data_IF_106996760367
#
_entry.id   IF_106996760367
#
_cell.length_a   1.000
_cell.length_b   1.000
_cell.length_c   1.000
_cell.angle_alpha   90.00
_cell.angle_beta   90.00
_cell.angle_gamma   90.00
#
_symmetry.space_group_name_H-M   'P 1'
#
loop_
_entity.id
_entity.type
_entity.pdbx_description
1 polymer ?
#
# COMPACT_ATOMS: atom_id res chain seq x y z
N UNK A 1 19.27 -28.84 -33.99
CA UNK A 1 19.84 -28.07 -32.96
C UNK A 1 19.63 -26.47 -32.64
N UNK A 2 19.47 -25.73 -33.53
CA UNK A 2 19.75 -24.38 -32.86
C UNK A 2 18.15 -23.00 -33.18
N UNK A 3 17.08 -23.75 -33.46
CA UNK A 3 15.97 -23.41 -32.94
C UNK A 3 15.33 -23.07 -31.90
N UNK A 4 15.91 -23.64 -30.45
CA UNK A 4 15.16 -24.34 -29.31
C UNK A 4 16.02 -23.13 -28.00
N UNK A 5 17.03 -22.37 -28.74
CA UNK A 5 17.54 -21.65 -28.37
C UNK A 5 16.85 -20.09 -27.73
N UNK A 6 15.73 -20.21 -29.01
CA UNK A 6 14.96 -18.73 -29.04
C UNK A 6 13.78 -18.68 -28.17
N UNK A 7 13.35 -20.14 -27.60
CA UNK A 7 12.20 -20.04 -27.33
C UNK A 7 12.22 -19.63 -25.77
N UNK A 8 13.47 -19.55 -24.93
CA UNK A 8 13.68 -19.63 -23.55
C UNK A 8 13.65 -17.80 -23.23
N UNK A 9 13.96 -17.24 -24.39
CA UNK A 9 14.44 -15.81 -24.15
C UNK A 9 12.72 -14.81 -23.87
N UNK A 10 11.88 -15.27 -24.45
CA UNK A 10 10.57 -14.83 -24.84
C UNK A 10 9.33 -14.92 -23.46
N UNK A 11 10.10 -15.87 -22.40
CA UNK A 11 8.93 -16.36 -21.01
C UNK A 11 9.53 -15.35 -20.56
N UNK A 12 10.00 -14.29 -19.78
CA UNK A 12 10.73 -13.56 -19.31
C UNK A 12 9.97 -11.71 -19.33
N UNK A 13 9.30 -11.70 -20.34
CA UNK A 13 8.49 -10.56 -20.08
C UNK A 13 7.29 -10.14 -19.47
N UNK A 14 6.54 -11.08 -18.98
CA UNK A 14 5.05 -11.49 -18.50
C UNK A 14 5.81 -11.62 -17.22
N UNK A 15 4.72 -10.96 -16.46
CA UNK A 15 4.51 -10.35 -14.78
C UNK A 15 5.72 -9.18 -14.53
N UNK A 16 5.17 -8.14 -14.69
CA UNK A 16 5.73 -7.03 -13.68
C UNK A 16 4.19 -6.06 -13.71
N UNK A 17 3.01 -6.87 -13.29
CA UNK A 17 1.41 -5.87 -13.06
C UNK A 17 1.76 -5.65 -11.43
N UNK A 18 2.93 -5.65 -10.51
CA UNK A 18 2.81 -5.49 -9.41
C UNK A 18 2.84 -3.67 -9.33
N UNK A 19 2.06 -2.94 -8.37
CA UNK A 19 2.57 -2.03 -7.07
C UNK A 19 2.06 -0.67 -8.26
N UNK A 20 1.85 -0.76 -9.46
CA UNK A 20 1.32 1.36 -9.88
C UNK A 20 0.37 1.61 -8.51
N UNK A 21 -0.35 1.23 -7.95
CA UNK A 21 -1.22 1.96 -6.88
C UNK A 21 -0.11 2.15 -5.83
N UNK A 22 0.24 0.96 -5.57
CA UNK A 22 1.41 1.28 -4.44
C UNK A 22 2.35 2.07 -4.32
N UNK A 23 2.76 2.90 -5.27
CA UNK A 23 4.47 3.17 -5.57
C UNK A 23 3.93 4.58 -6.14
N UNK A 24 2.39 4.93 -6.71
CA UNK A 24 1.26 5.97 -6.65
C UNK A 24 1.28 6.84 -5.12
N UNK A 25 0.48 5.78 -4.10
CA UNK A 25 0.14 6.32 -2.91
C UNK A 25 1.55 6.47 -2.16
N UNK A 26 2.33 6.06 -2.03
CA UNK A 26 3.95 5.97 -1.50
C UNK A 26 4.39 7.98 -2.21
N UNK A 27 4.30 8.29 -3.04
CA UNK A 27 4.71 9.57 -3.69
C UNK A 27 3.99 10.95 -3.11
N UNK A 28 2.48 10.24 -3.27
CA UNK A 28 1.80 11.22 -2.77
C UNK A 28 1.67 11.46 -1.21
N UNK A 29 1.92 10.29 -0.60
CA UNK A 29 2.39 10.92 1.05
C UNK A 29 3.66 11.47 1.32
N UNK A 30 4.22 11.59 0.54
CA UNK A 30 5.96 11.64 0.52
C UNK A 30 5.55 13.73 0.41
N UNK A 31 4.56 14.00 -0.79
CA UNK A 31 4.26 15.15 -1.48
C UNK A 31 2.71 15.84 -0.46
N UNK A 32 2.27 15.05 0.06
CA UNK A 32 0.89 15.45 0.40
C UNK A 32 1.36 16.86 1.68
N UNK A 33 0.78 18.09 1.59
CA UNK A 33 0.75 18.75 2.82
C UNK A 33 -0.50 18.46 4.06
N UNK A 34 -1.90 18.20 3.13
CA UNK A 34 -2.88 18.13 4.35
C UNK A 34 -2.54 16.69 4.82
N UNK A 35 -2.04 16.98 6.10
CA UNK A 35 -1.99 15.45 7.37
C UNK A 35 -3.24 14.40 7.70
N UNK A 36 -4.34 15.45 7.24
CA UNK A 36 -5.73 14.33 7.32
C UNK A 36 -5.73 13.78 6.17
N UNK A 37 -5.50 14.54 4.61
CA UNK A 37 -5.17 13.28 3.78
C UNK A 37 -4.85 12.11 3.71
N UNK A 38 -3.27 12.98 4.46
CA UNK A 38 -2.05 11.59 5.03
C UNK A 38 -2.84 10.52 5.74
N UNK A 39 -3.69 10.84 6.43
CA UNK A 39 -3.46 9.68 7.19
C UNK A 39 -4.94 8.83 6.03
N UNK A 40 -5.49 9.42 4.80
CA UNK A 40 -6.19 8.70 4.42
C UNK A 40 -5.42 7.85 3.36
N UNK A 41 -4.46 8.08 2.83
CA UNK A 41 -3.10 7.65 1.72
C UNK A 41 -2.64 6.73 2.91
N UNK A 42 -2.04 6.39 3.94
CA UNK A 42 -1.80 5.79 4.70
C UNK A 42 -2.70 4.40 4.89
N UNK A 43 -3.85 4.14 5.13
CA UNK A 43 -4.95 3.67 4.93
C UNK A 43 -5.36 2.95 3.71
N UNK A 44 -5.05 3.71 2.73
CA UNK A 44 -5.39 3.69 1.36
C UNK A 44 -4.31 2.43 0.89
N UNK A 45 -2.69 2.66 1.38
CA UNK A 45 -1.82 1.77 0.60
C UNK A 45 -1.92 0.76 2.07
N UNK A 46 -2.35 0.89 3.37
CA UNK A 46 -2.29 -0.57 4.44
C UNK A 46 -3.45 -1.57 3.51
N UNK A 47 -4.39 -0.96 3.05
CA UNK A 47 -5.49 -1.76 1.77
C UNK A 47 -5.02 -2.22 0.00
N UNK A 48 -4.20 -1.88 -0.31
CA UNK A 48 -3.41 -2.48 -1.04
C UNK A 48 -2.27 -3.39 -0.57
N UNK A 49 -1.66 -3.33 -0.18
CA UNK A 49 -0.78 -4.44 1.43
C UNK A 49 -1.70 -6.19 2.03
N UNK A 50 -3.46 -5.53 2.00
CA UNK A 50 -4.07 -6.13 2.57
C UNK A 50 -3.90 -7.88 2.05
N UNK A 51 -3.81 -8.27 0.61
CA UNK A 51 -3.52 -9.28 0.13
C UNK A 51 -2.24 -9.78 -0.31
N UNK A 52 -1.23 -8.95 -0.14
CA UNK A 52 0.16 -9.13 -0.81
C UNK A 52 1.28 -9.37 0.78
N UNK A 53 1.25 -8.27 1.18
CA UNK A 53 2.49 -8.29 2.58
C UNK A 53 1.27 -7.44 3.76
N UNK A 54 1.65 -9.08 4.60
CA UNK A 54 0.56 -8.45 6.40
C UNK A 54 1.16 -7.73 6.82
N UNK A 55 2.30 -7.81 7.36
CA UNK A 55 3.64 -6.65 7.97
C UNK A 55 3.38 -5.48 7.63
N UNK A 56 3.23 -4.80 6.44
CA UNK A 56 2.80 -3.78 5.81
C UNK A 56 1.51 -3.52 5.87
N UNK A 57 0.74 -3.86 5.71
CA UNK A 57 -1.11 -3.53 6.04
C UNK A 57 -0.95 -3.32 7.43
N UNK A 58 0.05 -4.12 8.73
CA UNK A 58 -0.17 -3.68 9.84
C UNK A 58 0.37 -2.37 10.43
N UNK A 59 1.87 -2.30 9.58
CA UNK A 59 2.70 -0.75 9.49
C UNK A 59 2.04 0.33 9.22
N UNK A 60 1.00 0.32 7.83
CA UNK A 60 0.49 1.29 7.39
C UNK A 60 -0.77 2.00 8.44
N UNK A 61 -1.41 1.05 8.53
CA UNK A 61 -2.89 1.25 9.37
C UNK A 61 -2.26 1.39 10.76
N UNK A 62 -0.92 1.56 11.09
CA UNK A 62 -0.70 1.96 12.31
C UNK A 62 -0.48 3.11 12.31
N UNK A 63 0.40 3.49 11.63
CA UNK A 63 0.79 4.87 10.75
C UNK A 63 -0.11 5.74 10.87
N UNK A 64 -1.52 5.71 9.96
CA UNK A 64 -2.63 5.60 9.84
C UNK A 64 -3.44 6.53 11.13
N UNK A 65 -3.31 5.38 12.10
CA UNK A 65 -4.10 5.76 13.49
C UNK A 65 -3.45 6.47 14.08
N UNK A 66 -1.90 6.46 14.32
CA UNK A 66 -0.82 7.59 15.00
C UNK A 66 -0.54 8.67 15.10
N UNK A 67 -1.27 8.56 13.53
CA UNK A 67 -1.39 10.19 12.45
C UNK A 67 -2.71 11.03 13.14
N UNK A 68 -4.01 10.06 13.17
CA UNK A 68 -5.14 10.79 13.10
C UNK A 68 -5.52 10.77 14.39
N UNK A 69 -4.79 9.86 15.46
CA UNK A 69 -4.70 10.46 16.90
C UNK A 69 -3.78 11.59 17.28
N UNK A 70 -2.80 12.26 16.76
CA UNK A 70 -2.34 13.28 17.07
C UNK A 70 -2.82 14.30 16.35
N UNK A 71 -3.63 14.24 15.27
CA UNK A 71 -4.53 15.17 14.76
C UNK A 71 -5.62 15.61 15.57
N UNK A 72 -6.30 14.95 16.56
CA UNK A 72 -7.39 14.80 17.01
C UNK A 72 -8.31 14.56 16.09
N UNK A 73 -8.12 13.79 15.25
CA UNK A 73 -9.18 13.42 13.95
C UNK A 73 -9.64 11.71 14.40
N UNK A 74 -10.77 11.62 14.73
CA UNK A 74 -11.67 10.52 15.24
C UNK A 74 -12.34 9.32 13.99
N UNK A 75 -12.35 9.90 13.41
CA UNK A 75 -13.46 9.21 11.69
C UNK A 75 -11.94 8.82 11.15
N UNK A 76 -10.29 9.60 11.32
CA UNK A 76 -9.42 8.51 10.64
C UNK A 76 -8.73 7.85 11.28
N UNK A 77 -9.01 7.70 12.70
CA UNK A 77 -8.85 7.26 13.55
C UNK A 77 -9.62 5.57 13.69
N UNK A 78 -11.16 5.71 13.70
CA UNK A 78 -11.66 4.86 13.20
C UNK A 78 -11.22 3.77 12.31
N UNK A 79 -11.30 4.42 11.10
CA UNK A 79 -11.00 3.66 9.68
C UNK A 79 -9.53 2.93 9.37
N UNK A 80 -8.92 4.15 10.10
CA UNK A 80 -7.26 3.14 10.74
C UNK A 80 -7.51 1.90 11.49
N UNK A 81 -8.44 1.69 12.52
CA UNK A 81 -8.72 0.75 12.79
C UNK A 81 -9.51 -0.68 12.73
N UNK A 82 -10.33 -0.13 11.66
CA UNK A 82 -11.39 -1.27 10.92
C UNK A 82 -10.50 -1.57 9.62
N UNK A 83 -9.19 -0.67 9.37
CA UNK A 83 -8.50 -1.42 8.24
C UNK A 83 -7.03 -2.33 8.92
N UNK A 84 -6.94 -1.93 10.00
CA UNK A 84 -6.11 -3.19 10.97
C UNK A 84 -6.85 -4.23 10.92
N UNK A 85 -8.42 -4.09 11.47
CA UNK A 85 -8.94 -5.23 11.97
C UNK A 85 -9.04 -6.42 10.72
N UNK A 86 -9.57 -5.49 9.89
CA UNK A 86 -9.63 -6.61 8.36
C UNK A 86 -8.05 -7.65 8.28
N UNK A 87 -7.18 -7.28 8.84
CA UNK A 87 -6.14 -8.07 8.96
C UNK A 87 -5.74 -9.53 9.91
N UNK A 88 -6.40 -9.18 11.22
CA UNK A 88 -6.96 -9.96 12.28
C UNK A 88 -7.87 -10.73 12.11
#
# INVERSE_FOLDING_TARGET
>A
MKTFFWAVIFSCSLFSQESNDIHSLRKRIDTVQDQKIKVGLFTDLAWEYINQESDSAIYFSEAAKKLASSLSYPLGEAISLETKGLYY
#
